data_IF_910153208957
#
_entry.id   IF_910153208957
#
_cell.length_a   1.000
_cell.length_b   1.000
_cell.length_c   1.000
_cell.angle_alpha   90.00
_cell.angle_beta   90.00
_cell.angle_gamma   90.00
#
_symmetry.space_group_name_H-M   'P 1'
#
loop_
_entity.id
_entity.type
_entity.pdbx_description
1 polymer ?
#
# COMPACT_ATOMS: atom_id res chain seq x y z
N UNK A 1 20.19 0.01 5.87
CA UNK A 1 19.30 0.86 5.24
C UNK A 1 17.98 0.79 6.17
N UNK A 2 16.96 1.45 6.39
CA UNK A 2 15.84 1.43 7.34
C UNK A 2 14.39 2.92 6.96
N UNK A 3 13.47 2.03 6.39
CA UNK A 3 12.18 3.13 6.49
C UNK A 3 11.26 2.55 7.83
N UNK A 4 10.82 3.97 7.95
CA UNK A 4 9.10 3.45 8.70
C UNK A 4 8.03 3.61 8.26
N UNK A 5 7.12 2.70 8.83
CA UNK A 5 6.03 3.21 8.71
C UNK A 5 5.12 4.40 9.24
N UNK A 6 3.81 4.42 9.46
CA UNK A 6 3.21 5.86 10.00
C UNK A 6 3.94 5.02 11.55
N UNK A 7 3.28 6.29 12.19
CA UNK A 7 3.26 6.17 13.70
C UNK A 7 1.91 6.47 14.60
N UNK A 8 1.28 5.89 14.62
CA UNK A 8 0.08 6.03 15.14
C UNK A 8 0.15 6.21 16.65
N UNK A 9 1.20 5.22 17.19
CA UNK A 9 1.60 5.79 18.71
C UNK A 9 2.07 6.15 19.47
N UNK A 10 2.50 7.55 19.24
CA UNK A 10 3.34 8.70 19.45
C UNK A 10 2.25 9.70 19.90
N UNK A 11 2.81 10.76 20.36
CA UNK A 11 1.66 11.91 20.25
C UNK A 11 2.19 12.94 19.28
N UNK A 12 3.21 12.73 19.12
CA UNK A 12 3.83 13.36 17.40
C UNK A 12 4.97 12.97 17.11
N UNK A 13 5.78 13.30 15.97
CA UNK A 13 6.64 12.51 14.86
C UNK A 13 8.03 12.76 15.59
N UNK A 14 8.26 13.96 16.92
CA UNK A 14 9.58 13.91 17.22
C UNK A 14 9.58 12.96 18.17
N UNK A 15 8.69 12.74 18.89
CA UNK A 15 8.60 11.29 20.21
C UNK A 15 8.63 10.23 19.76
N UNK A 16 7.98 10.19 18.21
CA UNK A 16 8.48 8.38 17.23
C UNK A 16 9.54 8.58 16.95
N UNK A 17 10.19 9.80 16.08
CA UNK A 17 11.20 9.82 15.38
C UNK A 17 12.68 9.39 16.64
N UNK A 18 12.70 10.09 17.62
CA UNK A 18 13.41 10.04 18.70
C UNK A 18 13.73 8.76 19.18
N UNK A 19 12.46 7.91 19.67
CA UNK A 19 12.50 6.26 19.82
C UNK A 19 13.06 5.23 18.91
N UNK A 20 12.77 5.18 17.82
CA UNK A 20 13.07 4.98 16.29
C UNK A 20 14.75 5.17 16.93
N UNK A 21 14.94 6.63 16.23
CA UNK A 21 16.55 6.69 16.22
C UNK A 21 17.57 6.04 17.93
N UNK A 22 16.71 6.15 18.92
CA UNK A 22 17.33 5.14 19.69
C UNK A 22 17.53 3.85 19.82
N UNK A 23 16.42 3.15 19.31
CA UNK A 23 16.64 1.73 18.86
C UNK A 23 17.44 1.39 18.36
N UNK A 24 17.42 2.23 17.09
CA UNK A 24 18.23 1.79 15.74
C UNK A 24 19.69 2.12 16.28
N UNK A 25 20.50 2.91 17.22
CA UNK A 25 21.69 3.18 17.54
C UNK A 25 21.86 2.37 18.50
N UNK A 26 21.38 2.01 19.35
CA UNK A 26 21.26 0.83 20.07
C UNK A 26 21.49 -0.79 19.59
N UNK A 27 20.72 -1.00 18.68
CA UNK A 27 20.62 -2.70 18.19
C UNK A 27 20.88 -2.92 16.98
N UNK A 28 21.23 -1.75 16.01
CA UNK A 28 21.51 -1.65 14.67
C UNK A 28 22.52 -0.23 14.00
N UNK A 29 23.59 0.04 15.21
CA UNK A 29 24.36 1.43 15.56
C UNK A 29 24.77 1.68 13.90
N UNK A 30 25.16 1.10 12.63
CA UNK A 30 25.56 1.35 11.30
C UNK A 30 24.44 1.48 10.57
N UNK A 31 23.10 1.32 10.69
CA UNK A 31 21.90 1.81 9.98
C UNK A 31 21.49 2.58 9.36
N UNK A 32 21.33 3.08 8.73
CA UNK A 32 20.68 5.14 7.87
C UNK A 32 19.39 4.90 7.77
N UNK A 33 18.69 5.91 8.38
CA UNK A 33 16.98 6.30 7.76
C UNK A 33 16.96 7.26 6.84
N UNK A 34 15.85 6.78 5.90
CA UNK A 34 15.76 6.47 4.77
C UNK A 34 14.68 7.77 4.82
N UNK A 35 14.50 9.23 4.61
CA UNK A 35 13.76 10.65 4.29
C UNK A 35 12.47 10.25 3.01
N UNK A 36 11.78 10.96 3.60
CA UNK A 36 11.11 10.60 2.43
C UNK A 36 11.26 11.94 1.02
N UNK A 37 12.54 12.32 1.04
CA UNK A 37 13.14 12.85 -0.24
C UNK A 37 13.97 11.57 -0.68
N UNK A 38 14.23 10.63 -0.61
CA UNK A 38 15.13 9.54 -0.82
C UNK A 38 16.50 9.19 -0.34
N UNK A 39 16.83 10.52 0.60
CA UNK A 39 18.40 11.15 1.15
C UNK A 39 18.34 9.95 2.37
N UNK A 40 19.37 9.60 2.84
CA UNK A 40 19.87 8.56 3.50
C UNK A 40 20.64 9.46 4.80
N UNK A 41 20.06 9.63 5.93
CA UNK A 41 20.51 10.33 7.05
C UNK A 41 21.63 8.64 7.89
N UNK A 42 22.41 8.83 8.64
CA UNK A 42 23.11 8.57 9.53
C UNK A 42 22.76 8.45 10.80
N UNK A 43 22.24 7.77 11.97
CA UNK A 43 22.09 7.83 12.77
C UNK A 43 22.00 8.93 13.99
N UNK A 44 23.61 9.46 13.71
CA UNK A 44 23.70 10.70 14.59
C UNK A 44 23.48 12.15 13.90
N UNK A 45 23.12 12.29 12.35
CA UNK A 45 22.35 13.11 11.66
C UNK A 45 20.89 12.79 12.36
N UNK A 46 20.26 12.25 12.01
CA UNK A 46 19.24 11.60 12.52
C UNK A 46 18.57 11.99 13.54
N UNK A 47 19.20 11.87 15.04
CA UNK A 47 19.30 12.25 16.35
C UNK A 47 19.47 13.72 16.47
N UNK A 48 19.83 14.86 15.38
CA UNK A 48 19.34 16.03 15.56
C UNK A 48 18.82 16.55 15.27
N UNK A 49 18.08 16.07 14.15
CA UNK A 49 16.63 16.46 13.84
C UNK A 49 15.37 16.67 14.47
N UNK A 50 14.59 17.43 14.47
CA UNK A 50 13.67 17.65 15.99
C UNK A 50 12.10 18.50 15.33
N UNK A 51 11.53 19.05 16.06
CA UNK A 51 10.36 19.04 15.73
C UNK A 51 9.60 18.80 14.45
N UNK A 52 8.76 19.61 13.65
CA UNK A 52 7.77 19.21 12.47
C UNK A 52 9.12 18.30 11.45
N UNK A 53 10.38 18.72 11.82
CA UNK A 53 11.29 18.02 10.62
C UNK A 53 11.63 16.52 10.64
N UNK A 54 11.12 16.40 11.98
CA UNK A 54 10.66 14.66 11.82
C UNK A 54 9.82 13.96 11.16
N UNK A 55 8.38 14.29 11.00
CA UNK A 55 7.91 13.95 9.55
C UNK A 55 8.57 13.88 8.51
N UNK A 56 9.73 13.99 7.72
CA UNK A 56 10.37 13.60 7.09
C UNK A 56 10.36 12.37 7.00
N UNK A 57 10.47 11.37 8.04
CA UNK A 57 10.68 10.05 8.54
C UNK A 57 9.48 9.27 8.56
N UNK A 58 7.95 9.72 8.54
CA UNK A 58 6.92 9.15 8.49
C UNK A 58 6.52 8.85 7.26
N UNK A 59 6.33 7.27 7.53
CA UNK A 59 5.56 6.43 6.41
C UNK A 59 6.75 6.22 5.07
N UNK A 60 8.18 6.40 5.35
CA UNK A 60 8.82 5.97 4.03
C UNK A 60 8.95 4.44 3.53
N UNK A 61 8.13 3.92 4.31
CA UNK A 61 7.86 2.12 3.37
C UNK A 61 7.61 2.56 1.61
N UNK A 62 6.80 2.86 0.98
CA UNK A 62 6.72 3.33 -0.30
C UNK A 62 7.95 3.28 -1.02
N UNK A 63 8.97 3.60 -0.15
CA UNK A 63 10.24 3.72 -1.08
C UNK A 63 10.73 2.69 -2.14
N UNK A 64 10.65 1.33 -1.15
CA UNK A 64 11.54 0.57 -1.47
C UNK A 64 11.05 0.20 -3.07
N UNK A 65 9.45 -0.47 -2.74
CA UNK A 65 8.55 -0.84 -4.19
C UNK A 65 8.56 0.64 -5.20
N UNK A 66 8.43 1.48 -4.81
CA UNK A 66 8.67 2.91 -5.46
C UNK A 66 10.03 3.10 -6.31
N UNK A 67 11.11 2.40 -6.10
CA UNK A 67 12.41 2.40 -6.27
C UNK A 67 12.73 1.43 -7.64
N UNK A 68 12.03 0.20 -6.86
CA UNK A 68 12.28 -1.15 -7.81
C UNK A 68 11.20 -0.92 -9.00
N UNK A 69 9.81 -0.10 -9.31
CA UNK A 69 9.42 0.77 -10.39
C UNK A 69 10.43 1.52 -11.42
N UNK A 70 10.97 2.22 -10.31
CA UNK A 70 11.74 3.25 -10.88
C UNK A 70 13.09 2.99 -11.61
N UNK A 71 13.32 1.65 -11.53
CA UNK A 71 14.27 0.86 -12.14
C UNK A 71 13.86 0.34 -13.66
N UNK A 72 12.57 -0.30 -13.73
CA UNK A 72 11.64 -0.39 -14.47
C UNK A 72 11.32 0.59 -15.56
N UNK A 73 10.92 1.67 -14.91
CA UNK A 73 9.91 2.77 -16.31
C UNK A 73 10.40 4.03 -15.53
N UNK A 74 11.24 5.24 -16.52
CA UNK A 74 10.74 6.20 -16.12
C UNK A 74 10.33 7.43 -15.99
N UNK A 75 9.28 6.98 -16.38
CA UNK A 75 8.07 7.93 -16.52
C UNK A 75 6.55 7.08 -16.70
N UNK A 76 5.58 7.55 -15.78
CA UNK A 76 4.82 6.25 -15.30
C UNK A 76 4.25 5.87 -13.76
N UNK A 77 3.83 4.90 -13.40
CA UNK A 77 2.94 4.46 -12.03
C UNK A 77 3.40 3.63 -11.24
N UNK A 78 3.71 3.88 -9.80
CA UNK A 78 4.22 2.67 -8.93
C UNK A 78 3.38 2.67 -7.99
N UNK A 79 1.95 1.24 -7.99
CA UNK A 79 1.08 1.35 -7.42
C UNK A 79 1.69 0.10 -6.05
N UNK A 80 1.51 0.14 -4.99
CA UNK A 80 1.96 -0.75 -4.16
C UNK A 80 0.46 -1.06 -2.90
N UNK A 81 -0.27 -2.36 -3.11
CA UNK A 81 -1.30 -2.32 -2.44
C UNK A 81 -1.08 -3.31 -1.33
N UNK A 82 -1.02 -3.06 -0.07
CA UNK A 82 -0.62 -3.45 1.14
C UNK A 82 -1.84 -3.97 1.71
N UNK A 83 -1.72 -4.30 3.29
CA UNK A 83 -2.79 -4.91 3.71
C UNK A 83 -3.69 -3.43 4.48
N UNK A 84 -3.56 -2.49 4.23
CA UNK A 84 -4.33 -1.64 4.91
C UNK A 84 -4.84 -0.15 3.37
N UNK A 85 -3.29 -0.28 2.92
CA UNK A 85 -3.45 1.08 1.90
C UNK A 85 -3.01 0.89 0.53
N UNK A 86 -2.97 1.45 -0.54
CA UNK A 86 -2.61 1.05 -1.99
C UNK A 86 -1.91 2.73 -1.93
N UNK A 87 -0.53 2.62 -2.25
CA UNK A 87 0.58 3.61 -2.21
C UNK A 87 0.33 3.88 -3.66
N UNK A 88 0.34 5.26 -4.32
CA UNK A 88 0.17 5.48 -6.23
C UNK A 88 0.88 6.37 -6.05
N UNK A 89 2.19 6.10 -6.47
CA UNK A 89 3.35 7.06 -6.47
C UNK A 89 3.61 7.57 -8.12
N UNK A 90 3.94 8.50 -8.42
CA UNK A 90 4.30 9.11 -9.79
C UNK A 90 5.54 8.74 -10.10
N UNK A 91 6.11 8.44 -11.16
CA UNK A 91 7.61 8.42 -11.26
C UNK A 91 7.98 9.39 -12.58
N UNK A 92 8.95 10.19 -12.46
CA UNK A 92 9.24 11.21 -13.83
C UNK A 92 10.35 11.23 -14.04
N UNK A 93 10.44 11.20 -15.53
CA UNK A 93 12.14 11.15 -15.43
C UNK A 93 12.81 10.34 -14.36
N UNK A 94 12.52 8.64 -13.85
CA UNK A 94 13.02 8.11 -12.59
C UNK A 94 13.09 8.41 -11.47
N UNK A 95 12.63 9.69 -11.23
CA UNK A 95 12.55 10.41 -9.59
C UNK A 95 10.92 9.55 -9.26
N UNK A 96 11.35 9.69 -8.00
CA UNK A 96 10.06 9.19 -7.31
C UNK A 96 9.33 10.29 -6.55
N UNK A 97 8.03 10.54 -7.44
CA UNK A 97 7.27 11.53 -6.80
C UNK A 97 7.82 13.21 -6.71
N UNK A 98 8.86 13.36 -7.22
CA UNK A 98 9.59 14.80 -7.51
C UNK A 98 8.36 16.16 -7.16
N UNK A 99 7.10 16.19 -7.67
CA UNK A 99 6.30 16.98 -7.10
C UNK A 99 5.85 16.97 -5.41
N UNK A 100 5.58 15.85 -5.17
CA UNK A 100 5.40 16.21 -3.57
C UNK A 100 6.77 16.69 -3.05
N UNK A 101 7.46 16.24 -3.28
CA UNK A 101 8.97 16.02 -2.60
C UNK A 101 8.99 18.18 -2.48
N UNK A 102 8.34 19.17 -2.33
CA UNK A 102 9.06 20.63 -2.18
C UNK A 102 8.60 20.79 -1.13
N UNK A 103 8.54 20.60 0.04
CA UNK A 103 8.37 20.51 1.07
C UNK A 103 8.23 19.16 2.17
N UNK A 104 9.27 18.22 2.40
CA UNK A 104 9.03 16.86 3.01
C UNK A 104 8.49 16.92 4.66
N UNK A 105 8.20 18.33 5.04
CA UNK A 105 7.75 17.60 6.08
C UNK A 105 6.29 17.85 6.25
N UNK A 106 5.32 18.12 4.82
CA UNK A 106 4.18 18.27 5.14
C UNK A 106 3.57 16.96 3.53
N UNK A 107 4.72 16.16 3.37
CA UNK A 107 4.84 15.30 2.54
C UNK A 107 3.76 13.88 2.33
N UNK A 108 3.54 13.59 3.88
CA UNK A 108 2.68 12.76 4.22
C UNK A 108 1.19 13.22 4.51
N UNK A 109 0.67 14.37 4.39
CA UNK A 109 -0.47 14.86 4.43
C UNK A 109 -0.70 15.46 2.65
N UNK A 110 0.35 15.83 2.01
CA UNK A 110 -0.13 15.97 0.78
C UNK A 110 -0.30 14.78 -0.01
N UNK A 111 0.29 13.61 0.48
CA UNK A 111 0.01 12.47 -0.36
C UNK A 111 -0.98 11.80 -0.21
N UNK A 112 -1.81 12.02 1.08
CA UNK A 112 -3.56 11.99 1.31
C UNK A 112 -4.04 12.82 0.16
N UNK A 113 -3.68 14.05 0.27
CA UNK A 113 -4.51 15.03 0.31
C UNK A 113 -4.72 15.07 -1.54
N UNK A 114 -3.75 14.56 -2.63
CA UNK A 114 -3.45 14.55 -4.05
C UNK A 114 -4.03 13.06 -4.19
N UNK A 115 -4.46 12.08 -3.06
CA UNK A 115 -4.44 10.66 -4.01
C UNK A 115 -3.48 10.14 -4.28
N UNK A 116 -2.01 10.10 -3.73
CA UNK A 116 -1.25 9.22 -3.64
C UNK A 116 -0.96 8.19 -2.90
N UNK A 117 -1.71 8.54 -1.79
CA UNK A 117 -2.29 7.63 -0.68
C UNK A 117 -3.64 7.44 -0.20
N UNK A 118 -4.46 6.16 -0.96
CA UNK A 118 -5.51 5.44 -0.59
C UNK A 118 -5.61 4.53 0.76
N UNK A 119 -6.43 4.90 1.24
CA UNK A 119 -6.52 4.52 2.82
C UNK A 119 -7.93 3.22 2.34
N UNK A 120 -7.09 2.29 1.18
CA UNK A 120 -8.13 1.18 0.33
C UNK A 120 -6.85 0.19 0.32
N UNK A 121 -6.76 -0.89 1.43
CA UNK A 121 -5.69 -1.98 1.64
C UNK A 121 -6.63 -3.00 1.51
N UNK A 122 -5.94 -4.86 1.51
CA UNK A 122 -6.46 -5.45 0.82
C UNK A 122 -7.15 -6.43 1.75
N UNK A 123 -6.75 -6.54 3.02
CA UNK A 123 -7.26 -6.76 4.24
C UNK A 123 -7.42 -5.95 5.51
N UNK A 124 -7.22 -4.91 5.87
CA UNK A 124 -7.21 -3.95 6.99
C UNK A 124 -8.29 -3.24 6.59
N UNK A 125 -8.92 -2.74 6.05
CA UNK A 125 -9.73 -1.82 5.45
C UNK A 125 -11.37 -1.96 5.90
N UNK A 126 -11.74 -1.30 7.24
CA UNK A 126 -13.13 -1.07 7.61
C UNK A 126 -14.05 -1.54 6.43
N UNK A 127 -15.25 -2.17 6.40
CA UNK A 127 -16.17 -2.53 5.45
C UNK A 127 -17.28 -1.26 5.19
N UNK A 128 -17.63 -0.58 6.22
CA UNK A 128 -18.16 0.31 6.32
C UNK A 128 -17.33 1.94 6.04
N UNK A 129 -16.21 1.47 5.86
CA UNK A 129 -15.03 2.81 5.29
C UNK A 129 -15.47 2.47 3.78
N UNK A 130 -15.47 1.42 3.49
CA UNK A 130 -15.62 1.08 1.77
C UNK A 130 -16.64 2.02 1.16
N UNK A 131 -17.66 1.61 1.81
CA UNK A 131 -19.02 2.11 1.32
C UNK A 131 -19.99 2.39 2.56
N UNK A 132 -20.90 3.25 2.56
CA UNK A 132 -22.02 4.00 3.07
C UNK A 132 -23.31 2.64 3.09
N UNK A 133 -23.39 2.21 1.85
CA UNK A 133 -24.32 1.16 1.36
C UNK A 133 -24.21 0.67 0.03
N UNK A 134 -24.52 -0.67 0.16
CA UNK A 134 -23.91 -0.99 -1.08
C UNK A 134 -25.13 -2.03 -2.25
N UNK A 135 -25.11 -1.80 -3.63
CA UNK A 135 -26.22 -2.62 -4.41
C UNK A 135 -25.49 -4.11 -4.56
N UNK A 136 -26.67 -5.01 -4.53
CA UNK A 136 -26.50 -6.78 -5.22
C UNK A 136 -27.19 -6.92 -5.94
N UNK A 137 -27.58 -8.12 -6.51
CA UNK A 137 -28.54 -8.49 -7.14
C UNK A 137 -29.87 -9.28 -6.15
N UNK A 138 -29.48 -9.06 -4.87
CA UNK A 138 -30.54 -9.40 -3.84
C UNK A 138 -30.79 -8.44 -3.07
N UNK A 139 -30.63 -7.09 -3.73
CA UNK A 139 -30.78 -6.15 -2.86
C UNK A 139 -30.03 -5.07 -2.27
N UNK A 140 -30.73 -3.85 -1.79
CA UNK A 140 -29.47 -2.99 -1.40
C UNK A 140 -29.53 -2.74 0.46
N UNK A 141 -28.43 -2.92 0.34
CA UNK A 141 -28.01 -3.11 2.12
C UNK A 141 -26.93 -1.45 2.65
N UNK A 142 -27.19 -1.29 3.65
CA UNK A 142 -26.82 -0.27 4.87
C UNK A 142 -25.57 -0.80 5.40
N UNK A 143 -24.27 -0.06 5.74
CA UNK A 143 -23.09 -1.25 6.30
C UNK A 143 -23.19 -0.38 7.61
N UNK A 144 -23.01 -0.92 8.48
CA UNK A 144 -22.93 -0.63 9.94
C UNK A 144 -21.85 -0.39 10.51
N UNK A 145 -21.33 0.46 11.29
CA UNK A 145 -19.82 1.22 11.59
C UNK A 145 -19.71 0.32 12.77
N UNK A 146 -19.46 -1.07 13.01
CA UNK A 146 -19.07 -1.95 14.26
C UNK A 146 -18.26 -3.56 13.71
N UNK A 147 -18.38 -3.40 13.04
CA UNK A 147 -17.55 -5.36 12.51
C UNK A 147 -17.08 -5.66 11.15
N UNK A 148 -16.06 -5.82 11.27
CA UNK A 148 -15.20 -6.34 9.91
C UNK A 148 -14.78 -6.21 9.03
N UNK A 149 -13.11 -5.91 8.54
CA UNK A 149 -12.45 -5.31 7.62
C UNK A 149 -12.09 -6.86 6.45
N UNK A 150 -11.77 -5.46 5.26
CA UNK A 150 -11.75 -6.29 3.91
C UNK A 150 -10.85 -7.63 4.05
N UNK A 151 -10.25 -8.35 5.01
CA UNK A 151 -9.87 -9.58 5.24
C UNK A 151 -10.74 -10.46 4.77
N UNK A 152 -12.34 -10.21 5.24
CA UNK A 152 -13.68 -11.23 4.88
C UNK A 152 -13.65 -11.08 3.58
N UNK A 153 -13.84 -10.02 2.53
CA UNK A 153 -13.46 -9.71 1.15
C UNK A 153 -12.58 -10.90 0.33
N UNK A 154 -11.40 -10.63 1.06
CA UNK A 154 -10.69 -11.21 0.47
C UNK A 154 -9.96 -12.64 0.64
N UNK A 155 -10.62 -13.43 2.04
CA UNK A 155 -11.23 -14.80 2.29
C UNK A 155 -12.48 -15.44 1.39
N UNK A 156 -13.41 -14.69 1.52
CA UNK A 156 -14.93 -14.95 0.64
C UNK A 156 -14.64 -15.37 -1.05
N UNK A 157 -13.80 -14.26 -1.38
CA UNK A 157 -12.89 -14.24 -3.02
C UNK A 157 -11.54 -15.21 -3.36
N UNK A 158 -11.14 -15.52 -2.40
CA UNK A 158 -10.09 -16.50 -2.15
C UNK A 158 -8.51 -15.59 -2.98
N UNK A 159 -8.25 -13.90 -3.03
CA UNK A 159 -7.50 -13.17 -3.71
C UNK A 159 -6.14 -14.03 -3.40
N UNK A 160 -5.60 -14.22 -2.49
CA UNK A 160 -4.64 -14.57 -1.42
C UNK A 160 -4.27 -16.04 -1.07
N UNK A 161 -3.39 -16.84 -1.41
CA UNK A 161 -2.99 -18.21 -0.16
C UNK A 161 -3.32 -17.73 0.67
N UNK A 162 -3.69 -18.41 1.94
CA UNK A 162 -4.10 -18.26 3.36
C UNK A 162 -3.33 -17.84 4.25
N UNK A 163 -2.01 -18.84 3.73
CA UNK A 163 -0.43 -18.46 4.53
C UNK A 163 0.14 -17.58 4.14
N UNK A 164 0.24 -16.96 3.26
CA UNK A 164 0.82 -15.56 2.84
C UNK A 164 0.06 -14.69 3.38
N UNK A 165 -1.63 -14.44 3.64
CA UNK A 165 -2.06 -13.75 4.02
C UNK A 165 -2.15 -13.68 5.47
N UNK A 166 -1.96 -15.11 6.42
CA UNK A 166 -1.40 -15.12 7.60
C UNK A 166 0.17 -14.50 7.98
N UNK A 167 0.86 -14.69 7.05
CA UNK A 167 1.98 -13.50 7.45
C UNK A 167 1.93 -12.41 7.50
N UNK A 168 0.89 -11.58 6.98
CA UNK A 168 0.96 -10.26 6.51
C UNK A 168 0.16 -9.87 7.11
N UNK A 169 -0.93 -10.57 8.17
CA UNK A 169 -2.03 -10.09 8.85
C UNK A 169 -1.52 -9.99 10.26
N UNK A 170 -2.36 -9.12 11.15
CA UNK A 170 -2.24 -8.79 12.90
C UNK A 170 -2.19 -9.66 13.43
N UNK A 171 -1.08 -9.87 13.79
CA UNK A 171 -1.50 -11.02 14.88
C UNK A 171 -1.49 -12.76 14.64
N UNK A 172 -0.75 -12.80 13.05
CA UNK A 172 -0.73 -13.89 11.93
C UNK A 172 -2.41 -14.78 12.17
N UNK A 173 -3.47 -13.70 12.36
CA UNK A 173 -4.92 -14.50 11.97
C UNK A 173 -5.86 -13.91 11.09
N UNK A 174 -6.41 -15.18 10.08
CA UNK A 174 -7.05 -14.58 8.72
C UNK A 174 -7.90 -15.66 8.28
N UNK A 175 -9.04 -15.43 8.77
CA UNK A 175 -10.35 -16.39 8.79
C UNK A 175 -10.09 -17.13 7.33
N UNK A 176 -10.60 -18.42 7.52
CA UNK A 176 -11.05 -19.14 6.71
C UNK A 176 -12.58 -18.69 5.88
N UNK A 177 -12.86 -18.78 5.25
CA UNK A 177 -14.17 -18.41 3.98
C UNK A 177 -15.28 -18.82 4.43
N UNK A 178 -15.40 -19.55 5.67
CA UNK A 178 -16.46 -20.41 6.51
C UNK A 178 -16.47 -19.12 7.26
N UNK A 179 -15.39 -18.67 8.05
CA UNK A 179 -15.31 -17.87 9.13
C UNK A 179 -15.76 -16.09 8.91
N UNK A 180 -15.29 -15.82 7.53
CA UNK A 180 -15.03 -14.71 6.91
C UNK A 180 -16.97 -14.33 6.69
N UNK A 181 -18.01 -15.21 6.43
CA UNK A 181 -19.29 -15.02 6.58
C UNK A 181 -19.44 -14.27 7.58
N UNK A 182 -19.03 -14.61 9.15
CA UNK A 182 -20.03 -13.81 10.28
C UNK A 182 -19.73 -12.11 10.44
N UNK A 183 -18.66 -11.71 9.75
CA UNK A 183 -18.45 -10.41 9.88
C UNK A 183 -18.78 -9.91 8.98
N UNK A 184 -18.81 -10.69 7.98
CA UNK A 184 -19.62 -9.55 6.47
C UNK A 184 -21.47 -9.77 7.02
N UNK A 185 -21.80 -10.56 7.45
CA UNK A 185 -23.13 -11.09 7.70
C UNK A 185 -23.28 -9.50 8.43
N UNK A 186 -22.90 -9.49 9.61
CA UNK A 186 -23.23 -8.67 10.41
C UNK A 186 -23.07 -7.07 10.61
N UNK A 187 -21.80 -6.93 9.21
CA UNK A 187 -22.44 -5.59 8.65
C UNK A 187 -23.13 -5.03 8.09
N UNK A 188 -24.27 -5.83 7.50
CA UNK A 188 -25.05 -5.61 7.24
C UNK A 188 -26.36 -5.71 8.16
N UNK A 189 -25.96 -5.81 9.34
CA UNK A 189 -27.39 -6.47 10.15
C UNK A 189 -27.99 -7.88 10.25
N UNK A 190 -27.46 -8.50 9.24
CA UNK A 190 -27.29 -9.81 9.36
C UNK A 190 -26.55 -10.87 10.13
N UNK A 191 -27.20 -12.08 9.86
CA UNK A 191 -26.82 -13.37 10.20
C UNK A 191 -26.69 -14.69 9.08
N UNK A 192 -26.32 -15.80 9.67
CA UNK A 192 -25.77 -16.83 8.51
C UNK A 192 -27.24 -17.52 8.44
N UNK A 193 -27.96 -17.27 9.15
CA UNK A 193 -29.71 -17.82 9.05
C UNK A 193 -30.52 -16.79 7.84
N UNK A 194 -30.15 -15.70 7.65
CA UNK A 194 -30.53 -14.51 7.50
C UNK A 194 -29.97 -14.76 6.22
N UNK A 195 -28.77 -14.49 5.53
CA UNK A 195 -28.17 -14.36 5.22
C UNK A 195 -26.96 -15.76 4.14
N UNK A 196 -27.83 -16.14 3.31
CA UNK A 196 -27.07 -17.20 2.81
C UNK A 196 -24.88 -17.29 2.05
N UNK A 197 -24.71 -18.26 1.99
CA UNK A 197 -23.39 -17.97 1.53
C UNK A 197 -23.42 -17.05 -0.33
N UNK A 198 -24.48 -17.43 -0.51
CA UNK A 198 -24.68 -16.67 -2.01
C UNK A 198 -24.75 -15.15 -2.23
N UNK A 199 -25.58 -14.75 -0.98
CA UNK A 199 -25.92 -13.37 -0.68
C UNK A 199 -24.81 -12.83 -0.42
N UNK A 200 -23.83 -13.91 0.44
CA UNK A 200 -22.01 -13.24 1.11
C UNK A 200 -21.51 -13.02 0.09
N UNK A 201 -21.07 -13.43 -1.05
CA UNK A 201 -20.53 -13.86 -2.01
C UNK A 201 -20.60 -12.34 -2.77
N UNK A 202 -21.89 -12.29 -2.74
CA UNK A 202 -22.32 -11.71 -3.70
C UNK A 202 -22.21 -10.02 -3.24
N UNK A 203 -22.40 -10.13 -1.88
CA UNK A 203 -21.74 -8.91 -1.18
C UNK A 203 -20.30 -8.59 -1.00
N UNK A 204 -19.73 -9.15 -1.35
CA UNK A 204 -18.11 -9.55 -1.17
C UNK A 204 -17.65 -9.22 -2.39
N UNK A 205 -18.23 -9.40 -3.32
CA UNK A 205 -18.11 -8.82 -4.67
C UNK A 205 -18.26 -7.74 -5.14
N UNK A 206 -19.54 -6.83 -4.09
CA UNK A 206 -19.78 -5.49 -4.79
C UNK A 206 -19.06 -5.35 -3.98
N UNK A 207 -18.70 -5.10 -2.65
CA UNK A 207 -17.46 -4.23 -1.54
C UNK A 207 -15.94 -4.39 -2.20
N UNK A 208 -16.07 -5.40 -2.87
CA UNK A 208 -14.60 -5.30 -3.92
C UNK A 208 -14.44 -4.63 -4.73
N UNK A 209 -15.68 -4.47 -5.46
CA UNK A 209 -16.14 -3.66 -6.70
C UNK A 209 -15.79 -2.11 -6.24
N UNK A 210 -16.43 -1.83 -4.89
CA UNK A 210 -16.30 -0.36 -4.31
C UNK A 210 -14.70 -0.12 -4.13
N UNK A 211 -13.79 -0.64 -3.54
CA UNK A 211 -12.42 -0.95 -3.24
C UNK A 211 -11.74 -0.90 -4.68
N UNK A 212 -11.85 -1.15 -5.72
CA UNK A 212 -11.29 -1.14 -6.34
C UNK A 212 -11.54 0.05 -7.07
N UNK A 213 -12.68 0.80 -7.38
CA UNK A 213 -13.72 2.25 -7.70
C UNK A 213 -12.50 3.34 -7.21
N UNK A 214 -12.40 3.41 -5.93
CA UNK A 214 -12.14 4.03 -5.01
C UNK A 214 -10.42 4.04 -5.07
N UNK A 215 -9.66 3.22 -5.67
CA UNK A 215 -8.44 3.54 -6.01
C UNK A 215 -8.20 3.44 -7.51
N UNK A 216 -9.20 3.11 -8.41
CA UNK A 216 -9.25 4.01 -9.58
C UNK A 216 -9.83 5.31 -9.87
N UNK A 217 -10.08 5.96 -8.68
CA UNK A 217 -10.57 7.37 -8.55
C UNK A 217 -9.29 8.11 -8.62
N UNK A 218 -8.48 7.60 -7.80
CA UNK A 218 -6.99 8.26 -7.09
C UNK A 218 -6.19 8.07 -8.53
N UNK A 219 -6.46 6.72 -8.51
CA UNK A 219 -5.15 6.54 -9.92
C UNK A 219 -5.68 7.80 -10.86
N UNK A 220 -6.59 7.78 -11.21
CA UNK A 220 -7.37 9.11 -12.38
C UNK A 220 -6.83 10.70 -12.07
N UNK A 221 -7.10 11.15 -10.70
CA UNK A 221 -6.70 12.21 -10.26
C UNK A 221 -4.97 12.45 -9.82
N UNK A 222 -4.21 11.14 -9.48
CA UNK A 222 -2.89 11.01 -9.74
C UNK A 222 -1.95 11.63 -11.18
N UNK A 223 -2.95 11.06 -11.89
CA UNK A 223 -2.55 10.70 -12.90
C UNK A 223 -3.10 12.24 -14.04
N UNK A 224 -3.85 12.76 -13.99
CA UNK A 224 -4.21 14.21 -14.12
C UNK A 224 -3.13 14.89 -13.50
N UNK A 225 -3.09 15.31 -12.19
CA UNK A 225 -1.93 16.21 -11.28
C UNK A 225 -0.32 16.00 -12.00
N UNK A 226 0.39 14.76 -12.70
CA UNK A 226 1.37 14.84 -12.97
C UNK A 226 1.56 14.72 -14.88
N UNK A 227 -0.14 15.10 -15.10
CA UNK A 227 -0.27 15.12 -16.29
C UNK A 227 0.46 13.94 -17.41
N UNK A 228 0.04 13.11 -17.25
CA UNK A 228 1.04 11.40 -17.64
C UNK A 228 0.86 11.13 -18.56
N UNK A 229 1.76 11.09 -19.63
CA UNK A 229 1.46 11.17 -21.15
C UNK A 229 1.13 9.75 -21.67
N UNK A 230 1.62 8.78 -20.54
CA UNK A 230 1.60 7.33 -20.76
C UNK A 230 1.27 6.74 -20.03
N UNK A 231 0.11 5.95 -20.10
CA UNK A 231 -0.22 4.87 -18.64
C UNK A 231 -0.09 3.57 -18.67
N UNK A 232 1.28 3.94 -18.54
CA UNK A 232 2.28 2.81 -17.75
C UNK A 232 2.44 2.34 -16.25
N UNK A 233 2.32 1.18 -15.44
CA UNK A 233 2.78 1.45 -14.15
C UNK A 233 3.09 -0.15 -13.99
N UNK A 234 3.92 0.02 -13.18
CA UNK A 234 4.35 -1.37 -11.76
C UNK A 234 3.51 -1.93 -10.97
N UNK A 235 3.25 -3.17 -10.81
CA UNK A 235 2.16 -3.14 -9.52
C UNK A 235 2.58 -4.17 -8.77
N UNK A 236 2.76 -3.71 -7.11
CA UNK A 236 3.17 -5.15 -6.16
C UNK A 236 2.67 -4.51 -5.00
N UNK A 237 2.81 -5.55 -4.07
CA UNK A 237 2.15 -5.46 -2.62
C UNK A 237 1.09 -7.03 -2.51
N UNK A 238 0.46 -7.06 -1.25
CA UNK A 238 0.03 -8.09 -1.71
C UNK A 238 -1.87 -8.02 -2.35
N UNK A 239 -2.02 -6.99 -2.48
CA UNK A 239 -3.45 -6.59 -3.27
C UNK A 239 -3.10 -6.17 -4.71
N UNK A 240 -2.04 -6.38 -5.21
CA UNK A 240 -1.57 -6.02 -6.30
C UNK A 240 -2.48 -6.64 -7.77
N UNK A 241 -2.71 -7.98 -7.72
CA UNK A 241 -3.75 -8.25 -8.45
C UNK A 241 -5.27 -8.32 -8.13
N UNK A 242 -5.60 -8.03 -6.79
CA UNK A 242 -6.66 -7.92 -5.89
C UNK A 242 -7.52 -6.40 -6.67
N UNK A 243 -6.73 -5.64 -6.54
CA UNK A 243 -6.99 -4.36 -6.07
C UNK A 243 -6.11 -3.13 -7.41
N UNK A 244 -5.12 -3.00 -6.91
CA UNK A 244 -4.19 -2.17 -7.82
C UNK A 244 -4.00 -2.55 -9.86
N UNK A 245 -4.24 -3.74 -9.95
CA UNK A 245 -4.19 -3.97 -11.20
C UNK A 245 -5.75 -3.86 -12.16
N UNK A 246 -6.89 -4.15 -11.34
CA UNK A 246 -8.10 -3.47 -11.51
C UNK A 246 -7.98 -2.78 -11.45
N UNK A 247 -8.00 -1.70 -10.06
CA UNK A 247 -8.24 0.02 -10.61
C UNK A 247 -8.01 0.67 -11.43
N UNK A 248 -6.17 0.13 -12.17
CA UNK A 248 -5.34 0.53 -12.90
C UNK A 248 -6.30 0.63 -14.50
N UNK A 249 -6.91 -0.94 -14.68
CA UNK A 249 -8.03 -0.98 -16.43
C UNK A 249 -9.00 -0.45 -15.80
N UNK A 250 -9.91 0.01 -14.67
CA UNK A 250 -11.03 0.84 -14.63
C UNK A 250 -10.57 2.32 -14.82
N UNK A 251 -9.24 2.49 -14.36
CA UNK A 251 -8.82 4.15 -14.72
C UNK A 251 -8.36 3.99 -16.50
N UNK A 252 -8.66 2.91 -17.18
CA UNK A 252 -7.91 3.33 -18.52
C UNK A 252 -6.55 2.90 -19.30
N UNK A 253 -5.88 2.44 -18.04
CA UNK A 253 -4.63 1.87 -18.31
C UNK A 253 -4.83 0.38 -19.23
N UNK A 254 -3.66 0.19 -19.95
CA UNK A 254 -3.99 -1.34 -21.14
C UNK A 254 -3.82 -2.38 -20.38
N UNK A 255 -3.97 -3.36 -20.50
CA UNK A 255 -3.29 -5.04 -19.85
C UNK A 255 -1.90 -4.61 -20.17
N UNK A 256 -1.10 -4.84 -21.17
CA UNK A 256 -0.05 -4.90 -22.13
C UNK A 256 1.44 -3.63 -21.38
N UNK A 257 0.45 -2.46 -20.49
CA UNK A 257 0.92 -1.40 -19.60
C UNK A 257 1.48 -1.68 -18.26
N UNK A 258 0.67 -2.75 -17.88
CA UNK A 258 0.43 -2.85 -16.39
C UNK A 258 1.58 -4.07 -16.02
N UNK A 259 2.69 -3.67 -15.23
CA UNK A 259 3.72 -4.62 -15.33
C UNK A 259 3.58 -5.40 -13.79
N UNK A 260 3.99 -6.41 -13.56
CA UNK A 260 3.58 -7.30 -12.13
C UNK A 260 5.54 -7.59 -11.72
N UNK A 261 5.34 -6.98 -10.76
CA UNK A 261 7.12 -7.04 -9.85
C UNK A 261 7.11 -8.42 -9.82
N UNK A 262 6.13 -9.31 -9.32
CA UNK A 262 7.20 -10.64 -9.33
C UNK A 262 7.33 -11.81 -10.66
N UNK A 263 6.91 -11.00 -11.74
CA UNK A 263 6.90 -11.82 -12.89
C UNK A 263 8.03 -10.61 -13.56
N UNK A 264 8.62 -9.66 -13.49
CA UNK A 264 10.06 -8.83 -13.42
C UNK A 264 11.01 -9.68 -13.34
N UNK A 265 11.14 -9.69 -11.63
CA UNK A 265 11.63 -10.20 -10.83
C UNK A 265 12.28 -11.84 -10.75
N UNK A 266 11.13 -12.88 -11.14
CA UNK A 266 10.75 -14.19 -11.57
C UNK A 266 10.56 -14.90 -9.81
N UNK A 267 10.49 -14.64 -9.36
CA UNK A 267 10.01 -14.85 -7.70
C UNK A 267 8.69 -14.66 -7.00
N UNK A 268 8.04 -15.65 -7.19
CA UNK A 268 6.86 -15.76 -6.68
C UNK A 268 6.68 -15.06 -5.00
N UNK A 269 5.97 -14.03 -4.82
CA UNK A 269 5.50 -13.54 -3.30
C UNK A 269 6.25 -12.46 -3.11
N UNK A 270 7.58 -12.19 -4.18
CA UNK A 270 8.37 -11.36 -3.92
C UNK A 270 7.88 -9.90 -3.90
N UNK A 271 6.67 -9.31 -4.29
CA UNK A 271 6.35 -8.27 -4.53
C UNK A 271 5.09 -7.82 -3.25
N UNK A 272 4.92 -8.66 -2.29
CA UNK A 272 3.96 -8.62 -0.88
C UNK A 272 5.23 -7.92 -0.28
N UNK A 273 6.69 -8.39 -0.17
CA UNK A 273 7.68 -7.45 0.26
C UNK A 273 8.73 -6.67 -0.42
N UNK A 274 8.19 -6.16 -1.21
CA UNK A 274 8.88 -5.15 -2.39
C UNK A 274 9.39 -4.27 -1.85
N UNK A 275 8.70 -3.62 -0.52
CA UNK A 275 9.27 -2.58 0.01
C UNK A 275 10.80 -2.88 0.56
N UNK A 276 10.58 -3.53 1.41
CA UNK A 276 11.97 -4.76 1.96
C UNK A 276 13.15 -4.81 0.76
N UNK A 277 12.44 -5.63 -0.16
CA UNK A 277 14.20 -5.73 -1.12
C UNK A 277 14.55 -4.73 -1.91
N UNK A 278 13.53 -3.89 -2.39
CA UNK A 278 13.84 -2.58 -2.68
C UNK A 278 14.86 -1.91 -2.48
N UNK A 279 14.26 -1.73 -0.89
CA UNK A 279 15.22 -0.77 0.39
C UNK A 279 16.57 -1.84 0.61
N UNK A 280 16.59 -2.98 -0.05
CA UNK A 280 18.12 -3.95 0.47
C UNK A 280 18.66 -3.50 -0.79
N UNK A 281 18.07 -3.77 -2.01
CA UNK A 281 18.57 -3.18 -3.58
C UNK A 281 19.51 -2.16 -3.33
N UNK A 282 18.38 -1.50 -3.07
CA UNK A 282 19.21 0.54 -2.49
C UNK A 282 20.16 0.35 -2.01
N UNK A 283 20.20 -0.05 -1.25
CA UNK A 283 21.10 -0.10 0.09
C UNK A 283 22.44 -0.71 -0.72
N UNK A 284 22.72 -2.22 -1.05
CA UNK A 284 23.43 -2.57 -2.06
C UNK A 284 24.15 -1.78 -3.16
N UNK A 285 23.68 -1.41 -3.28
CA UNK A 285 23.84 -0.07 -4.80
C UNK A 285 24.74 0.93 -3.98
N UNK A 286 24.58 1.93 -3.48
CA UNK A 286 24.70 2.71 -2.40
C UNK A 286 26.15 2.37 -1.73
N UNK A 287 26.20 1.24 -1.47
CA UNK A 287 27.44 0.34 -0.69
C UNK A 287 28.50 -0.09 -1.46
N UNK A 288 28.17 -0.20 -2.66
CA UNK A 288 29.06 -0.62 -3.60
C UNK A 288 29.39 0.24 -4.97
N UNK A 289 28.62 1.07 -4.79
CA UNK A 289 28.71 2.37 -6.15
C UNK A 289 28.49 1.65 -7.38
N UNK A 290 27.68 0.43 -7.34
CA UNK A 290 27.33 -0.75 -8.59
C UNK A 290 25.97 -0.58 -8.45
N UNK A 291 25.62 -0.32 -10.27
CA UNK A 291 24.04 -0.29 -10.07
C UNK A 291 23.59 -1.67 -10.94
N UNK A 292 22.41 -2.54 -10.03
CA UNK A 292 22.24 -3.31 -10.49
C UNK A 292 21.22 -3.22 -11.10
N UNK A 293 20.88 -4.06 -12.24
CA UNK A 293 20.10 -4.48 -13.43
C UNK A 293 19.01 -5.61 -12.54
N UNK A 294 17.78 -4.69 -12.87
CA UNK A 294 16.19 -5.62 -12.23
C UNK A 294 15.91 -6.52 -13.58
N UNK A 295 16.11 -6.29 -14.94
CA UNK A 295 15.81 -6.81 -15.83
C UNK A 295 17.38 -7.71 -16.62
N UNK A 296 16.84 -8.75 -17.50
CA UNK A 296 17.85 -9.80 -17.27
C UNK A 296 18.64 -9.60 -18.96
#
# INVERSE_FOLDING_TARGET
MVTTSHFPSYADFEEAHRHTVAILSKELPQSRLLGLEGKEYALSEAAKISGKDCARFAGTKFFGSAFLASKILPDGLSLDTGTTSTDIIPLVGGKIDPESLVDPTAFHLRRMASGRLCWIGLTATPLDYIAREIETKFGKYSLFPRLGYSEAIAAILEFVPPELARLHAYGGLYPSKEEAFFPLAQAVGGDRILLDPEKLEALAKALHQEMIKRVALSIEKVSKDVHLKKKIAVVSGLGREAIARKALLQAGFMEEDIFDLDSILGRDHLASASSAYGLALMAAERFSDQAFSLLP
#
